data_IF_521179564552
#
_entry.id   IF_521179564552
#
_cell.length_a   1.000
_cell.length_b   1.000
_cell.length_c   1.000
_cell.angle_alpha   90.00
_cell.angle_beta   90.00
_cell.angle_gamma   90.00
#
_symmetry.space_group_name_H-M   'P 1'
#
loop_
_entity.id
_entity.type
_entity.pdbx_description
1 polymer ?
#
# COMPACT_ATOMS: atom_id res chain seq x y z
N UNK A 1 -2.79 -8.01 7.23
CA UNK A 1 -1.79 -7.96 6.37
C UNK A 1 -0.84 -7.03 6.63
N UNK A 2 0.54 -7.30 6.80
CA UNK A 2 1.40 -6.26 7.37
C UNK A 2 1.91 -4.93 6.33
N UNK A 3 1.15 -5.11 4.94
CA UNK A 3 1.18 -4.09 4.33
C UNK A 3 0.07 -3.32 4.42
N UNK A 4 -1.10 -3.71 4.66
CA UNK A 4 -2.21 -2.93 5.02
C UNK A 4 -1.76 -2.31 6.74
N UNK A 5 -1.25 -2.59 7.60
CA UNK A 5 -0.59 -1.55 8.64
C UNK A 5 0.24 -0.63 8.28
N UNK A 6 1.87 -1.07 7.30
CA UNK A 6 2.45 -0.06 6.95
C UNK A 6 1.99 1.05 6.37
N UNK A 7 0.59 1.06 5.51
CA UNK A 7 0.16 1.78 4.79
C UNK A 7 -0.66 3.11 6.08
N UNK A 8 -1.00 2.19 7.44
CA UNK A 8 -2.32 2.83 8.15
C UNK A 8 -1.42 3.49 8.75
N UNK A 9 -0.06 3.41 9.29
CA UNK A 9 0.83 4.17 10.27
C UNK A 9 1.57 5.24 9.48
N UNK A 10 1.08 5.22 7.77
CA UNK A 10 1.72 6.39 7.74
C UNK A 10 0.91 7.67 7.29
N UNK A 11 1.68 8.66 6.86
CA UNK A 11 0.80 10.01 6.67
C UNK A 11 0.08 10.34 5.51
N UNK A 12 -0.98 9.71 5.30
CA UNK A 12 -1.96 9.88 4.20
C UNK A 12 -1.75 8.51 3.38
N UNK A 13 -1.92 7.73 3.98
CA UNK A 13 -1.82 6.52 4.27
C UNK A 13 -1.68 5.97 2.27
N UNK A 14 -0.51 6.50 1.99
CA UNK A 14 -0.09 5.87 0.73
C UNK A 14 1.66 5.69 0.56
N UNK A 15 1.71 4.94 -0.22
CA UNK A 15 3.26 4.92 -0.59
C UNK A 15 3.75 4.79 -2.00
N UNK A 16 5.37 4.96 -2.44
CA UNK A 16 5.54 5.34 -3.56
C UNK A 16 5.39 4.00 -4.10
N UNK A 17 5.06 2.72 -3.79
CA UNK A 17 5.65 1.37 -4.21
C UNK A 17 4.53 0.42 -4.54
N UNK A 18 4.66 0.11 -5.70
CA UNK A 18 3.52 -0.65 -6.95
C UNK A 18 4.01 -2.07 -7.25
N UNK A 19 3.48 -2.29 -7.76
CA UNK A 19 3.72 -3.85 -8.46
C UNK A 19 4.98 -4.00 -9.35
N UNK A 20 5.10 -2.75 -10.48
CA UNK A 20 6.68 -2.71 -10.92
C UNK A 20 7.46 -2.03 -10.13
N UNK A 21 7.62 -2.22 -8.41
CA UNK A 21 8.75 -1.77 -7.49
C UNK A 21 10.25 -2.81 -7.69
N UNK A 22 10.63 -2.99 -7.70
CA UNK A 22 12.30 -3.68 -7.85
C UNK A 22 11.99 -4.77 -6.28
N UNK A 23 12.25 -6.02 -6.88
CA UNK A 23 12.06 -6.78 -5.98
C UNK A 23 13.53 -6.54 -4.50
N UNK A 24 14.32 -6.20 -4.95
CA UNK A 24 15.50 -5.58 -4.12
C UNK A 24 14.81 -4.51 -2.91
N UNK A 25 14.10 -3.24 -3.63
CA UNK A 25 13.80 -2.37 -2.65
C UNK A 25 12.52 -2.89 -2.17
N UNK A 26 11.83 -4.25 -2.57
CA UNK A 26 10.73 -4.39 -1.72
C UNK A 26 11.20 -5.37 -0.64
N UNK A 27 12.32 -6.13 -0.31
CA UNK A 27 13.06 -7.12 0.22
C UNK A 27 13.38 -5.72 1.65
N UNK A 28 14.30 -4.86 0.79
CA UNK A 28 14.91 -4.06 1.72
C UNK A 28 13.57 -3.34 2.94
N UNK A 29 12.49 -2.65 2.01
CA UNK A 29 11.18 -2.31 2.94
C UNK A 29 10.28 -3.23 3.54
N UNK A 30 9.90 -4.31 3.13
CA UNK A 30 8.60 -4.65 3.92
C UNK A 30 9.22 -6.19 4.25
N UNK A 31 10.67 -6.79 3.70
CA UNK A 31 11.44 -7.90 4.38
C UNK A 31 10.75 -8.79 3.73
N UNK A 32 9.79 -8.98 2.34
CA UNK A 32 9.21 -9.97 1.97
C UNK A 32 9.48 -9.91 0.45
N UNK A 33 9.45 -11.27 -0.28
CA UNK A 33 10.00 -11.27 -2.13
C UNK A 33 8.61 -10.23 -2.50
N UNK A 34 9.36 -10.39 -3.70
CA UNK A 34 8.07 -9.46 -4.44
C UNK A 34 7.19 -10.17 -5.21
N UNK A 35 7.21 -11.59 -5.33
CA UNK A 35 6.27 -12.17 -5.55
C UNK A 35 5.33 -12.76 -4.38
N UNK A 36 5.42 -12.35 -2.79
CA UNK A 36 4.80 -12.42 -1.90
C UNK A 36 4.24 -10.71 -1.39
N UNK A 37 4.76 -9.89 -2.07
CA UNK A 37 4.04 -8.12 -2.31
C UNK A 37 2.99 -7.98 -2.91
N UNK A 38 2.81 -9.07 -4.22
CA UNK A 38 2.24 -8.61 -5.24
C UNK A 38 0.91 -9.47 -4.97
N UNK A 39 1.08 -11.03 -4.27
CA UNK A 39 0.18 -11.58 -3.50
C UNK A 39 -0.60 -10.55 -2.49
N UNK A 40 0.09 -10.12 -1.86
CA UNK A 40 -0.54 -9.26 -0.14
C UNK A 40 -1.50 -7.96 -1.13
N UNK A 41 -0.31 -7.55 -1.94
CA UNK A 41 -1.69 -6.05 -2.93
C UNK A 41 -2.37 -7.00 -3.78
N UNK A 42 -2.59 -7.59 -4.45
CA UNK A 42 -3.72 -8.12 -5.17
C UNK A 42 -5.21 -8.59 -4.93
N UNK A 43 -4.82 -9.32 -3.23
CA UNK A 43 -5.87 -9.62 -2.31
C UNK A 43 -5.98 -8.36 -1.54
N UNK A 44 -5.44 -7.15 -1.09
CA UNK A 44 -5.73 -6.06 -0.87
C UNK A 44 -6.86 -4.82 -1.58
N UNK A 45 -6.79 -5.12 -2.99
CA UNK A 45 -7.27 -4.58 -3.78
C UNK A 45 -8.94 -5.27 -4.56
N UNK A 46 -8.22 -6.79 -4.35
CA UNK A 46 -9.55 -7.56 -4.61
C UNK A 46 -10.61 -6.96 -3.42
N UNK A 47 -10.22 -6.85 -2.08
CA UNK A 47 -11.00 -6.54 -0.81
C UNK A 47 -11.54 -4.77 -0.77
N UNK A 48 -10.79 -4.12 -1.90
CA UNK A 48 -11.33 -2.88 -2.13
C UNK A 48 -10.71 -1.90 -1.03
N UNK A 49 -9.50 -2.35 -0.38
CA UNK A 49 -8.82 -1.80 0.64
C UNK A 49 -7.39 -0.67 -0.17
N UNK A 50 -7.06 -1.28 -1.30
CA UNK A 50 -6.05 -0.41 -1.24
C UNK A 50 -6.27 -0.33 -2.99
N UNK A 51 -5.72 0.99 -3.98
CA UNK A 51 -5.79 1.05 -5.28
C UNK A 51 -4.33 1.44 -5.62
N UNK A 52 -3.67 1.21 -6.82
CA UNK A 52 -2.93 1.46 -7.54
C UNK A 52 -2.70 2.56 -8.52
N UNK A 53 -2.02 3.95 -8.48
CA UNK A 53 -1.97 4.79 -9.33
C UNK A 53 -0.80 5.13 -9.85
N UNK A 54 -0.29 5.35 -11.09
CA UNK A 54 1.07 5.84 -11.92
C UNK A 54 1.87 5.43 -10.17
N UNK A 55 2.46 4.10 -10.58
CA UNK A 55 3.64 3.66 -9.43
C UNK A 55 3.08 3.87 -8.10
N UNK A 56 2.18 4.46 -7.74
CA UNK A 56 1.88 4.58 -6.49
C UNK A 56 0.87 3.77 -5.85
N UNK A 57 0.81 2.91 -4.43
CA UNK A 57 -0.27 2.53 -3.86
C UNK A 57 -1.13 3.32 -2.72
N UNK A 58 -2.15 3.80 -2.71
CA UNK A 58 -3.29 4.29 -1.90
C UNK A 58 -3.88 3.52 -1.18
N UNK A 59 -4.41 3.43 0.20
CA UNK A 59 -5.01 3.26 0.63
C UNK A 59 -6.56 3.79 -0.13
N UNK A 60 -7.56 2.68 0.09
CA UNK A 60 -9.19 2.98 -0.65
C UNK A 60 -9.61 3.00 1.58
N UNK A 61 -9.72 4.28 1.83
CA UNK A 61 -10.01 3.93 3.27
C UNK A 61 -11.68 4.52 2.72
N UNK A 62 -12.49 3.39 3.60
CA UNK A 62 -14.18 3.62 3.23
C UNK A 62 -14.74 5.02 4.42
N UNK A 63 -14.40 6.01 3.56
CA UNK A 63 -14.93 7.38 4.77
C UNK A 63 -14.06 7.30 5.91
N UNK A 64 -12.93 7.79 6.13
CA UNK A 64 -12.97 8.82 7.69
C UNK A 64 -13.19 10.14 7.02
N UNK A 65 -13.97 10.82 7.33
CA UNK A 65 -14.29 11.98 6.78
C UNK A 65 -12.86 12.66 8.38
N UNK A 66 -11.28 13.51 7.82
CA UNK A 66 -11.32 14.45 8.50
C UNK A 66 -10.55 15.23 7.34
N UNK A 67 -10.67 16.50 7.28
CA UNK A 67 -10.85 17.47 8.07
C UNK A 67 -9.70 18.05 8.47
N UNK A 68 -8.55 18.41 8.14
CA UNK A 68 -7.88 19.25 8.12
C UNK A 68 -7.63 20.93 7.60
N UNK A 69 -8.61 21.54 8.34
CA UNK A 69 -8.54 22.72 8.13
C UNK A 69 -7.97 23.53 9.31
N UNK A 70 -6.62 24.06 9.18
CA UNK A 70 -6.11 24.90 10.08
C UNK A 70 -5.10 25.51 9.40
#
# INVERSE_FOLDING_TARGET
DRLLAFLQERPGHAMPYSDETPPDIIKQRFGISKSAFKRALGKLMKDGLVTQKDSWTYMVKKEENSGSNE
#
